data_IF_234974411193
#
_entry.id   IF_234974411193
#
_cell.length_a   1.000
_cell.length_b   1.000
_cell.length_c   1.000
_cell.angle_alpha   90.00
_cell.angle_beta   90.00
_cell.angle_gamma   90.00
#
_symmetry.space_group_name_H-M   'P 1'
#
loop_
_entity.id
_entity.type
_entity.pdbx_description
1 polymer ?
#
# COMPACT_ATOMS: atom_id res chain seq x y z
N UNK A 1 -0.41 -14.21 31.82
CA UNK A 1 -1.51 -14.27 30.24
C UNK A 1 -1.05 -14.27 29.52
N UNK A 2 -1.19 -15.48 28.12
CA UNK A 2 -0.46 -15.29 26.81
C UNK A 2 -0.98 -14.36 25.72
N UNK A 3 0.10 -13.26 25.20
CA UNK A 3 -0.64 -11.94 24.62
C UNK A 3 -1.03 -12.70 23.36
N UNK A 4 -2.19 -11.98 22.87
CA UNK A 4 -2.83 -12.43 21.88
C UNK A 4 -2.85 -10.95 20.68
N UNK A 5 -2.90 -9.27 20.89
CA UNK A 5 -2.85 -8.38 20.09
C UNK A 5 -1.55 -7.74 20.16
N UNK A 6 -0.89 -7.60 19.06
CA UNK A 6 0.65 -6.39 18.75
C UNK A 6 0.38 -5.60 18.71
N UNK A 7 0.32 -4.28 19.12
CA UNK A 7 0.24 -2.85 18.49
C UNK A 7 1.98 -2.44 17.87
N UNK A 8 1.80 -1.80 17.00
CA UNK A 8 2.89 -1.18 16.62
C UNK A 8 3.06 0.66 17.09
N UNK A 9 3.65 1.65 17.69
CA UNK A 9 3.22 2.43 18.33
C UNK A 9 3.63 3.96 16.86
N UNK A 10 2.57 4.42 16.89
CA UNK A 10 2.64 5.33 15.82
C UNK A 10 3.58 6.29 15.24
N UNK A 11 4.87 6.25 16.46
CA UNK A 11 6.05 6.88 16.01
C UNK A 11 7.07 5.95 15.27
N UNK A 12 6.39 4.37 15.31
CA UNK A 12 7.13 3.67 14.33
C UNK A 12 6.25 3.17 13.03
N UNK A 13 5.66 3.99 12.43
CA UNK A 13 4.31 4.07 11.20
C UNK A 13 6.07 4.45 10.09
N UNK A 14 5.68 3.30 9.49
CA UNK A 14 7.05 3.54 8.56
C UNK A 14 7.25 4.64 7.23
N UNK A 15 8.41 5.23 6.74
CA UNK A 15 9.06 6.08 6.44
C UNK A 15 8.04 6.36 4.90
N UNK A 16 8.69 5.40 4.19
CA UNK A 16 8.13 4.68 2.68
C UNK A 16 7.67 3.72 2.35
N UNK A 17 6.86 3.49 1.67
CA UNK A 17 6.48 2.41 0.72
C UNK A 17 7.39 1.44 -0.35
N UNK A 18 7.16 0.12 -0.14
CA UNK A 18 8.07 -0.82 -0.47
C UNK A 18 7.86 -1.23 -1.60
N UNK A 19 8.77 -1.15 -3.13
CA UNK A 19 8.25 -0.96 -4.17
C UNK A 19 9.01 -2.62 -4.42
N UNK A 20 8.64 -3.78 -5.04
CA UNK A 20 8.97 -4.97 -5.36
C UNK A 20 9.81 -5.08 -6.61
N UNK A 21 9.70 -3.96 -7.41
CA UNK A 21 10.43 -4.19 -9.04
C UNK A 21 11.95 -3.90 -9.18
N UNK A 22 12.29 -3.47 -7.59
CA UNK A 22 13.88 -3.05 -7.14
C UNK A 22 14.59 -4.55 -6.85
N UNK A 23 13.90 -5.72 -6.25
CA UNK A 23 13.76 -7.51 -6.17
C UNK A 23 13.68 -8.14 -7.10
N UNK A 24 13.20 -8.05 -7.51
CA UNK A 24 12.39 -9.44 -8.95
C UNK A 24 13.82 -9.86 -9.61
N UNK A 25 13.99 -10.77 -9.97
CA UNK A 25 15.04 -11.25 -10.51
C UNK A 25 14.95 -11.44 -12.04
N UNK A 26 13.89 -10.80 -12.60
CA UNK A 26 14.12 -10.03 -13.64
C UNK A 26 12.66 -8.87 -13.71
N UNK A 27 12.92 -7.52 -14.98
CA UNK A 27 11.51 -6.98 -14.63
C UNK A 27 10.50 -7.35 -15.35
N UNK A 28 8.91 -7.10 -14.90
CA UNK A 28 7.76 -7.35 -15.71
C UNK A 28 8.11 -6.70 -16.53
N UNK A 29 6.98 -7.46 -16.94
CA UNK A 29 6.81 -7.27 -18.86
C UNK A 29 5.68 -5.91 -18.77
N UNK A 30 6.49 -4.70 -19.44
CA UNK A 30 5.43 -3.21 -19.52
C UNK A 30 3.82 -3.69 -20.05
N UNK A 31 3.39 -3.06 -19.14
CA UNK A 31 2.02 -3.33 -20.08
C UNK A 31 1.70 -2.69 -21.52
N UNK A 32 1.29 -2.90 -21.80
CA UNK A 32 0.59 -3.04 -23.59
C UNK A 32 -0.36 -1.99 -23.62
N UNK A 33 -0.19 -1.17 -24.68
CA UNK A 33 -1.23 -0.39 -24.93
C UNK A 33 -2.43 -1.47 -26.00
N UNK A 34 -4.00 -1.28 -25.39
CA UNK A 34 -4.76 -1.79 -26.01
C UNK A 34 -5.15 -1.86 -27.72
N UNK A 35 -4.54 -0.68 -28.16
CA UNK A 35 -4.70 -0.37 -29.77
C UNK A 35 -3.82 -1.26 -30.26
N UNK A 36 -2.14 0.06 -30.30
CA UNK A 36 -1.00 -0.48 -31.05
C UNK A 36 0.05 -2.18 -30.36
N UNK A 37 -0.67 -2.67 -29.51
CA UNK A 37 -0.15 -4.35 -28.52
C UNK A 37 1.08 -3.50 -28.69
N UNK A 38 1.95 -2.27 -28.10
CA UNK A 38 3.10 -2.07 -27.86
C UNK A 38 3.22 -1.91 -26.70
N UNK A 39 4.49 -1.63 -26.06
CA UNK A 39 4.68 -1.20 -24.46
C UNK A 39 4.23 0.36 -24.18
N UNK A 40 3.27 0.52 -23.14
CA UNK A 40 2.82 2.18 -23.08
C UNK A 40 4.13 3.04 -22.44
N UNK A 41 4.07 3.78 -23.55
CA UNK A 41 5.18 4.92 -22.32
C UNK A 41 3.97 6.12 -21.37
N UNK A 42 5.03 6.89 -20.63
CA UNK A 42 3.74 7.64 -19.72
C UNK A 42 3.12 8.90 -20.39
N UNK A 43 3.13 9.15 -21.46
CA UNK A 43 2.15 9.78 -22.31
C UNK A 43 0.76 8.56 -22.45
N UNK A 44 1.12 7.97 -22.67
CA UNK A 44 -0.52 6.78 -22.44
C UNK A 44 -1.38 7.13 -21.52
N UNK A 45 -0.36 7.19 -19.96
CA UNK A 45 -0.98 7.46 -18.53
C UNK A 45 -1.50 8.65 -18.93
N UNK A 46 -1.00 9.76 -19.04
CA UNK A 46 -0.99 10.89 -18.64
C UNK A 46 -2.44 11.60 -18.91
N UNK A 47 -3.30 11.31 -19.75
CA UNK A 47 -5.24 11.70 -19.89
C UNK A 47 -5.76 10.69 -18.07
N UNK A 48 -4.85 9.60 -17.76
CA UNK A 48 -5.85 9.26 -16.90
C UNK A 48 -5.20 9.55 -15.03
N UNK A 49 -4.16 9.43 -15.40
CA UNK A 49 -2.97 9.59 -13.75
C UNK A 49 -2.19 11.25 -13.96
N UNK A 50 -2.13 12.15 -13.10
CA UNK A 50 -1.44 12.93 -12.32
C UNK A 50 0.50 12.15 -12.48
N UNK A 51 1.14 13.28 -12.48
CA UNK A 51 2.74 12.74 -13.66
C UNK A 51 3.03 12.17 -12.34
N UNK A 52 3.02 12.58 -10.90
CA UNK A 52 3.35 12.09 -9.57
C UNK A 52 2.62 10.54 -9.55
N UNK A 53 1.55 10.32 -9.66
CA UNK A 53 1.40 8.94 -9.55
C UNK A 53 2.26 8.12 -10.92
N UNK A 54 1.84 8.76 -12.08
CA UNK A 54 2.94 7.93 -13.15
C UNK A 54 4.00 7.78 -12.92
N UNK A 55 5.31 8.15 -11.86
CA UNK A 55 6.61 7.90 -12.10
C UNK A 55 6.83 7.24 -10.77
N UNK A 56 5.51 7.10 -10.08
CA UNK A 56 5.84 5.70 -9.09
C UNK A 56 5.34 4.44 -9.87
N UNK A 57 4.34 4.59 -11.07
CA UNK A 57 4.13 3.39 -11.64
C UNK A 57 5.11 2.85 -12.56
N UNK A 58 6.14 3.38 -13.06
CA UNK A 58 7.30 3.24 -13.44
C UNK A 58 8.62 2.97 -12.64
N UNK A 59 8.45 3.33 -11.42
CA UNK A 59 9.82 3.26 -10.57
C UNK A 59 10.39 1.98 -10.50
N UNK A 60 11.52 1.69 -10.19
CA UNK A 60 12.45 0.92 -9.60
C UNK A 60 13.41 1.07 -8.70
N UNK A 61 13.03 2.36 -7.94
CA UNK A 61 13.44 2.98 -6.52
C UNK A 61 12.84 1.55 -5.69
N UNK A 62 13.47 1.11 -4.33
CA UNK A 62 13.26 0.37 -3.97
C UNK A 62 12.35 1.21 -2.41
N UNK A 63 12.92 2.20 -2.38
CA UNK A 63 11.50 2.69 -1.62
C UNK A 63 10.99 4.21 -1.80
N UNK A 64 9.96 4.20 -1.85
CA UNK A 64 9.19 5.36 -2.19
C UNK A 64 8.57 5.99 -1.37
N UNK A 65 9.50 7.56 -0.84
CA UNK A 65 8.80 8.08 0.23
C UNK A 65 7.52 8.40 0.44
N UNK A 66 6.84 8.10 1.78
CA UNK A 66 5.33 8.36 2.02
C UNK A 66 5.06 9.90 2.71
N UNK A 67 4.57 10.75 1.80
CA UNK A 67 4.42 12.52 1.86
C UNK A 67 4.39 12.17 3.31
N UNK A 68 4.71 13.66 4.56
CA UNK A 68 4.02 13.71 5.73
C UNK A 68 2.79 14.23 6.07
N UNK A 69 2.00 14.38 5.00
CA UNK A 69 0.67 14.69 4.78
C UNK A 69 0.11 13.56 4.52
N UNK A 70 -0.09 12.21 3.99
CA UNK A 70 -0.50 11.22 3.96
C UNK A 70 -0.22 10.34 5.30
N UNK A 71 1.08 10.23 5.69
CA UNK A 71 1.45 9.63 6.79
C UNK A 71 0.50 10.10 8.09
N UNK A 72 0.15 11.35 8.18
CA UNK A 72 -0.02 12.35 9.45
C UNK A 72 -1.48 11.43 8.89
N UNK A 73 -2.44 11.32 7.88
CA UNK A 73 -3.57 10.96 7.52
C UNK A 73 -3.52 9.31 8.08
N UNK A 74 -2.62 8.79 8.22
CA UNK A 74 -2.72 7.31 8.39
C UNK A 74 -2.32 7.37 9.66
N UNK A 75 -2.19 7.96 10.33
CA UNK A 75 -2.19 7.79 11.96
C UNK A 75 -3.08 7.96 12.69
N UNK A 76 -4.77 8.30 11.95
CA UNK A 76 -5.77 8.07 12.47
C UNK A 76 -6.28 6.65 12.57
N UNK A 77 -5.94 5.85 11.78
CA UNK A 77 -6.29 4.44 11.57
C UNK A 77 -4.77 3.12 11.83
N UNK A 78 -3.09 4.36 10.79
CA UNK A 78 -2.49 3.09 11.69
C UNK A 78 -1.70 3.44 12.44
N UNK A 79 -0.62 2.55 12.88
CA UNK A 79 -0.61 1.09 12.43
C UNK A 79 -1.81 -0.02 13.23
N UNK A 80 -2.43 -0.47 12.40
CA UNK A 80 -3.53 -1.05 11.99
C UNK A 80 -2.56 -2.81 13.05
N UNK A 81 -3.39 -3.67 14.27
CA UNK A 81 -3.02 -4.62 14.70
C UNK A 81 -2.41 -5.67 14.28
N UNK A 82 -1.67 -6.17 15.22
CA UNK A 82 -1.40 -8.07 14.64
C UNK A 82 -1.88 -8.75 15.98
N UNK A 83 -2.43 -9.92 15.35
CA UNK A 83 -3.00 -10.77 16.62
C UNK A 83 -2.65 -12.32 15.92
N UNK A 84 -2.18 -12.96 17.54
CA UNK A 84 -2.41 -14.36 17.26
C UNK A 84 -3.32 -15.23 17.46
N UNK A 85 -3.87 -15.69 16.62
CA UNK A 85 -4.79 -16.33 16.13
C UNK A 85 -5.25 -18.11 17.26
N UNK A 86 -4.73 -17.68 18.54
CA UNK A 86 -4.49 -18.79 19.21
C UNK A 86 -5.86 -19.72 19.52
N UNK A 87 -6.98 -19.40 19.32
CA UNK A 87 -7.72 -20.18 19.53
C UNK A 87 -8.19 -21.05 18.26
N UNK A 88 -7.69 -20.53 16.85
CA UNK A 88 -7.70 -21.18 16.01
C UNK A 88 -6.48 -22.06 15.82
N UNK A 89 -5.27 -21.50 16.32
CA UNK A 89 -4.13 -22.86 16.58
C UNK A 89 -4.41 -24.16 17.25
N UNK A 90 -5.81 -23.84 18.75
CA UNK A 90 -5.72 -24.69 19.39
C UNK A 90 -6.97 -25.65 18.41
N UNK A 91 -7.72 -25.17 17.95
CA UNK A 91 -8.93 -25.77 16.70
C UNK A 91 -8.07 -26.41 15.80
N UNK A 92 -7.46 -26.08 15.38
CA UNK A 92 -6.79 -27.10 14.51
C UNK A 92 -5.75 -27.94 14.72
N UNK A 93 -5.57 -28.10 15.91
CA UNK A 93 -4.26 -28.83 16.33
C UNK A 93 -2.44 -28.54 16.41
N UNK A 94 -2.89 -27.74 15.74
CA UNK A 94 -1.60 -27.20 14.91
C UNK A 94 -0.10 -26.99 15.65
N UNK A 95 0.92 -27.16 15.47
CA UNK A 95 2.03 -26.68 16.32
C UNK A 95 2.56 -25.15 15.46
N UNK A 96 1.79 -24.98 14.64
CA UNK A 96 1.98 -23.62 13.83
C UNK A 96 1.71 -22.05 15.03
N UNK A 97 1.95 -21.12 14.30
CA UNK A 97 1.56 -19.93 15.23
C UNK A 97 1.23 -19.06 14.02
N UNK A 98 -0.27 -18.69 14.04
CA UNK A 98 -1.36 -17.88 12.96
C UNK A 98 -1.19 -16.61 13.56
N UNK A 99 -0.67 -16.14 12.45
CA UNK A 99 -0.61 -14.50 12.85
C UNK A 99 -1.66 -13.64 11.64
N UNK A 100 -2.59 -12.69 12.38
CA UNK A 100 -3.23 -11.93 10.89
C UNK A 100 -3.11 -10.48 10.74
N UNK A 101 -3.36 -9.65 9.83
CA UNK A 101 -2.84 -8.10 10.10
C UNK A 101 -4.41 -7.78 9.98
N UNK A 102 -4.82 -7.01 10.98
CA UNK A 102 -6.22 -6.87 11.02
C UNK A 102 -6.65 -5.84 10.64
N UNK A 103 -6.34 -5.50 9.00
CA UNK A 103 -6.53 -4.19 7.97
C UNK A 103 -8.18 -4.01 8.34
N UNK A 104 -9.24 -4.37 8.90
CA UNK A 104 -10.64 -4.05 8.95
C UNK A 104 -10.66 -2.90 10.27
N UNK A 105 -10.12 -2.58 10.49
CA UNK A 105 -9.64 -1.06 11.60
C UNK A 105 -9.98 0.47 10.78
N UNK A 106 -9.64 0.44 9.70
CA UNK A 106 -9.95 1.72 8.93
C UNK A 106 -11.08 2.14 8.58
N UNK A 107 -11.51 3.24 8.27
CA UNK A 107 -12.93 3.65 8.37
C UNK A 107 -13.90 3.71 7.40
N UNK A 108 -12.94 2.48 6.22
CA UNK A 108 -13.52 1.70 5.23
C UNK A 108 -14.02 0.13 5.70
N UNK A 109 -13.50 0.19 6.78
CA UNK A 109 -12.95 -1.70 7.38
C UNK A 109 -12.75 -2.30 6.02
N UNK A 110 -11.27 -1.81 5.73
CA UNK A 110 -10.60 -2.82 4.63
C UNK A 110 -9.19 -1.90 4.54
N UNK A 111 -7.88 -2.30 3.54
CA UNK A 111 -7.01 -1.90 2.83
C UNK A 111 -7.20 -0.42 2.22
N UNK A 112 -8.23 -0.60 1.59
CA UNK A 112 -8.46 0.90 0.43
C UNK A 112 -8.20 1.85 0.78
N UNK A 113 -8.04 2.30 1.69
CA UNK A 113 -7.63 3.68 2.49
C UNK A 113 -5.64 3.55 2.39
N UNK A 114 -5.25 2.47 2.29
CA UNK A 114 -3.76 2.60 2.13
C UNK A 114 -3.29 3.39 0.34
N UNK A 115 -4.19 2.88 -0.43
CA UNK A 115 -4.14 3.20 -1.82
C UNK A 115 -4.62 4.98 -2.03
N UNK A 116 -6.20 4.74 -1.41
CA UNK A 116 -7.40 5.77 -2.10
C UNK A 116 -6.76 6.80 -1.13
N UNK A 117 -5.87 7.13 -0.12
CA UNK A 117 -6.10 8.45 0.66
C UNK A 117 -4.11 8.82 -0.31
N UNK A 118 -3.16 8.10 -0.45
CA UNK A 118 -2.29 8.65 -1.43
C UNK A 118 -2.67 9.11 -2.57
N UNK A 119 -3.72 8.25 -3.72
CA UNK A 119 -4.32 8.85 -5.03
C UNK A 119 -4.84 10.20 -4.68
N UNK A 120 -5.61 10.45 -3.46
CA UNK A 120 -6.75 11.58 -3.40
C UNK A 120 -4.99 12.59 -3.51
N UNK A 121 -4.52 12.28 -2.08
CA UNK A 121 -3.40 13.66 -1.98
C UNK A 121 -2.61 13.87 -3.28
N UNK A 122 -2.19 13.02 -4.27
CA UNK A 122 -1.23 13.51 -5.69
C UNK A 122 -2.03 13.65 -6.28
N UNK A 123 -3.34 13.51 -6.91
CA UNK A 123 -4.25 13.95 -7.52
C UNK A 123 -4.96 15.61 -6.85
N UNK A 124 -4.71 15.50 -5.31
CA UNK A 124 -5.26 16.85 -5.06
C UNK A 124 -3.61 18.36 -5.64
N UNK A 125 -2.37 17.64 -5.40
CA UNK A 125 -1.36 18.40 -5.74
C UNK A 125 -1.45 18.57 -6.99
N UNK A 126 -1.69 17.72 -7.90
CA UNK A 126 -2.06 18.03 -9.48
C UNK A 126 -2.68 19.06 -9.85
N UNK A 127 -3.98 19.75 -8.82
CA UNK A 127 -4.96 20.98 -9.17
C UNK A 127 -6.31 19.22 -9.69
N UNK A 128 -6.22 18.61 -9.51
CA UNK A 128 -7.81 17.83 -9.80
C UNK A 128 -8.74 18.11 -8.79
N UNK A 129 -9.69 18.37 -9.44
CA UNK A 129 -10.93 19.07 -8.56
C UNK A 129 -12.02 17.83 -8.31
N UNK A 130 -12.08 16.78 -8.78
CA UNK A 130 -12.64 15.59 -9.01
C UNK A 130 -12.32 14.37 -8.99
N UNK A 131 -12.45 13.52 -8.18
CA UNK A 131 -12.11 11.83 -8.00
C UNK A 131 -13.49 10.96 -8.91
#
# INVERSE_FOLDING_TARGET
MSTVKYFLPEDRIPQAWYNIQADLPEPLAPPLHPGTHQPIGPDDLAPILPMALIMQEVSTEREIEIPTPVRDIYRQWRPSPLFRARRLEKALDTPARIYYKYEGGSPAGSHKVNTSVPQAYYNKEAGVKRL
#
